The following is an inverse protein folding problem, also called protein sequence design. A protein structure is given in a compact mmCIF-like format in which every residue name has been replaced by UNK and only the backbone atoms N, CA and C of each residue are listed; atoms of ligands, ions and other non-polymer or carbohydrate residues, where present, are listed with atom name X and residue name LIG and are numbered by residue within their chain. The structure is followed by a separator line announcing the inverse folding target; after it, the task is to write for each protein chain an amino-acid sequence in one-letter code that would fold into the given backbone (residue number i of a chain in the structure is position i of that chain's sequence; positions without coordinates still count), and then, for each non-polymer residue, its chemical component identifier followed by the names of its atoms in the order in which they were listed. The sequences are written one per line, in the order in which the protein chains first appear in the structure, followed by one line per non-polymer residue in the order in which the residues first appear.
data_IF_243887680375
#
_entry.id   IF_243887680375
#
_cell.length_a   1.000
_cell.length_b   1.000
_cell.length_c   1.000
_cell.angle_alpha   90.00
_cell.angle_beta   90.00
_cell.angle_gamma   90.00
#
_symmetry.space_group_name_H-M   'P 1'
#
loop_
_entity.id
_entity.type
_entity.pdbx_description
1 polymer ?
#
# COMPACT_ATOMS: atom_id res chain seq x y z
N UNK A 1 18.63 21.87 13.43
CA UNK A 1 17.67 21.01 14.72
C UNK A 1 18.39 20.37 15.52
N UNK A 2 18.19 20.52 16.86
CA UNK A 2 18.91 19.91 18.00
C UNK A 2 18.55 18.31 17.30
N UNK A 3 19.46 17.45 18.43
CA UNK A 3 19.28 15.71 17.64
C UNK A 3 18.40 15.42 18.64
N UNK A 4 17.59 16.10 19.65
CA UNK A 4 16.31 15.23 20.03
C UNK A 4 14.91 15.41 19.27
N UNK A 5 15.05 16.79 19.09
CA UNK A 5 14.01 16.77 17.33
C UNK A 5 14.16 16.19 16.56
N UNK A 6 15.30 15.79 15.57
CA UNK A 6 15.79 14.89 15.06
C UNK A 6 15.42 13.48 14.93
N UNK A 7 15.74 12.82 16.17
CA UNK A 7 14.93 11.97 16.73
C UNK A 7 13.49 11.53 16.78
N UNK A 8 12.98 12.47 17.17
CA UNK A 8 11.60 12.16 17.19
C UNK A 8 10.76 12.30 16.04
N UNK A 9 11.12 13.12 15.40
CA UNK A 9 10.66 13.04 13.59
C UNK A 9 10.88 11.63 13.20
N UNK A 10 11.93 11.30 13.42
CA UNK A 10 12.39 10.18 13.03
C UNK A 10 11.55 9.00 13.53
N UNK A 11 11.54 8.83 14.63
CA UNK A 11 10.38 7.74 15.49
C UNK A 11 8.71 7.94 14.78
N UNK A 12 8.44 9.08 14.92
CA UNK A 12 7.28 9.37 14.35
C UNK A 12 6.89 9.21 12.72
N UNK A 13 7.98 9.17 11.74
CA UNK A 13 8.00 8.71 10.87
C UNK A 13 8.28 6.92 10.41
N UNK A 14 8.80 6.84 11.11
CA UNK A 14 8.70 4.74 11.48
C UNK A 14 7.45 4.37 12.61
N UNK A 15 7.11 5.03 13.03
CA UNK A 15 5.69 4.63 12.96
C UNK A 15 4.81 4.70 12.76
N UNK A 16 4.53 5.65 11.68
CA UNK A 16 3.40 6.00 10.13
C UNK A 16 4.15 4.70 9.01
N UNK A 17 5.51 4.91 8.97
CA UNK A 17 5.50 3.48 8.03
C UNK A 17 5.49 1.60 8.83
N UNK A 18 5.25 1.53 10.28
CA UNK A 18 4.83 0.39 10.48
C UNK A 18 3.49 0.29 10.48
N UNK A 19 3.06 1.20 10.90
CA UNK A 19 1.48 0.80 10.59
C UNK A 19 0.90 0.18 8.90
N UNK A 20 1.52 1.27 8.19
CA UNK A 20 1.61 1.14 6.78
C UNK A 20 1.93 -0.03 6.10
N UNK A 21 3.14 -0.37 6.68
CA UNK A 21 4.16 -1.68 6.03
C UNK A 21 3.13 -2.81 6.50
N UNK A 22 2.36 -2.55 7.76
CA UNK A 22 1.84 -3.80 7.98
C UNK A 22 0.39 -3.98 7.61
N UNK A 23 -0.52 -3.06 6.90
CA UNK A 23 -1.41 -3.02 5.78
C UNK A 23 -0.91 -3.71 4.22
N UNK A 24 0.43 -3.86 4.12
CA UNK A 24 0.78 -4.23 3.05
C UNK A 24 1.25 -5.63 3.50
N UNK A 25 1.74 -6.17 4.53
CA UNK A 25 2.21 -7.26 4.95
C UNK A 25 0.63 -8.20 4.45
N UNK A 26 -0.22 -7.51 5.34
CA UNK A 26 -1.76 -8.45 5.73
C UNK A 26 -2.37 -8.23 4.35
N UNK A 27 -1.81 -8.16 3.37
CA UNK A 27 -2.02 -8.14 2.15
C UNK A 27 -2.13 -9.88 1.17
N UNK A 28 -3.58 -9.91 0.87
CA UNK A 28 -3.13 -11.74 0.23
C UNK A 28 -2.20 -11.89 -0.94
N UNK A 29 -1.73 -11.36 -1.61
CA UNK A 29 -0.69 -11.16 -2.39
C UNK A 29 0.89 -11.53 -1.68
N UNK A 30 0.97 -10.76 0.20
CA UNK A 30 2.16 -11.01 1.19
C UNK A 30 1.61 -12.73 1.67
N UNK A 31 0.33 -13.09 1.26
CA UNK A 31 0.68 -14.73 1.99
C UNK A 31 1.96 -15.27 1.61
N UNK A 32 2.16 -15.20 0.14
CA UNK A 32 2.69 -16.16 -0.19
C UNK A 32 4.13 -15.58 -0.71
N UNK A 33 5.22 -14.99 -0.08
CA UNK A 33 6.68 -14.51 -0.45
C UNK A 33 6.98 -15.33 -1.62
N UNK A 34 6.93 -16.64 -2.18
CA UNK A 34 7.21 -16.78 -3.49
C UNK A 34 6.91 -16.52 -4.65
N UNK A 35 5.37 -16.44 -4.92
CA UNK A 35 4.71 -15.74 -5.07
C UNK A 35 5.07 -13.94 -5.94
N UNK A 36 5.16 -13.33 -4.87
CA UNK A 36 5.82 -12.08 -4.87
C UNK A 36 7.25 -12.04 -5.42
N UNK A 37 7.83 -13.34 -4.80
CA UNK A 37 9.55 -13.19 -5.68
C UNK A 37 9.61 -13.47 -6.92
N UNK A 38 8.44 -14.58 -7.49
CA UNK A 38 8.55 -14.85 -8.54
C UNK A 38 8.41 -13.62 -9.62
N UNK A 39 6.77 -13.47 -9.15
CA UNK A 39 6.63 -12.09 -10.04
C UNK A 39 7.01 -10.69 -10.13
N UNK A 40 8.08 -10.39 -9.27
CA UNK A 40 9.35 -9.53 -8.89
C UNK A 40 10.16 -9.45 -9.66
N UNK A 41 10.62 -10.90 -9.77
CA UNK A 41 12.10 -11.39 -10.64
C UNK A 41 11.54 -11.49 -12.42
N UNK A 42 10.13 -11.65 -12.47
CA UNK A 42 9.88 -12.26 -14.30
C UNK A 42 10.17 -11.43 -15.40
N UNK A 43 10.43 -11.99 -15.97
CA UNK A 43 11.25 -12.42 -17.36
C UNK A 43 10.75 -12.16 -18.53
N UNK A 44 10.44 -11.92 -19.68
CA UNK A 44 10.04 -12.55 -20.83
C UNK A 44 10.87 -13.75 -21.32
N UNK A 45 10.26 -14.43 -21.70
CA UNK A 45 10.91 -15.84 -22.04
C UNK A 45 10.31 -16.41 -23.59
N UNK A 46 11.12 -16.77 -24.31
CA UNK A 46 10.86 -17.05 -25.60
C UNK A 46 11.73 -18.10 -26.29
N UNK A 47 11.29 -19.42 -27.47
CA UNK A 47 12.05 -19.92 -27.98
C UNK A 47 12.00 -19.76 -29.44
N UNK A 48 13.73 -19.78 -29.80
CA UNK A 48 13.98 -19.62 -31.47
C UNK A 48 13.79 -21.09 -32.05
N UNK A 49 12.87 -20.92 -33.12
CA UNK A 49 12.43 -22.40 -33.63
C UNK A 49 12.90 -22.26 -34.88
N UNK A 50 13.75 -23.17 -35.15
CA UNK A 50 14.18 -23.13 -36.86
C UNK A 50 13.25 -24.52 -37.45
N UNK A 51 12.58 -25.03 -38.19
CA UNK A 51 11.81 -26.05 -38.81
C UNK A 51 12.82 -26.42 -39.62
N UNK A 52 13.98 -27.12 -39.66
CA UNK A 52 15.14 -27.99 -40.10
C UNK A 52 14.22 -28.60 -41.84
N UNK A 53 12.95 -28.67 -42.29
CA UNK A 53 12.95 -28.98 -43.60
C UNK A 53 12.51 -27.94 -44.31
N UNK A 54 11.90 -26.96 -44.24
CA UNK A 54 11.65 -25.91 -44.75
C UNK A 54 12.64 -24.33 -44.76
N UNK A 55 13.75 -24.43 -43.46
CA UNK A 55 14.07 -23.83 -43.43
C UNK A 55 13.76 -22.39 -42.31
N UNK A 56 12.32 -22.44 -42.38
CA UNK A 56 11.74 -21.40 -41.81
C UNK A 56 11.58 -20.88 -40.14
N UNK A 57 11.97 -19.62 -40.23
CA UNK A 57 12.57 -19.48 -38.73
C UNK A 57 11.63 -18.66 -37.89
N UNK A 58 11.17 -18.89 -36.72
CA UNK A 58 9.89 -18.32 -35.86
C UNK A 58 10.20 -18.08 -34.66
N UNK A 59 9.26 -17.52 -33.86
CA UNK A 59 10.22 -16.98 -32.76
C UNK A 59 8.73 -17.17 -31.25
N UNK A 60 8.66 -18.15 -30.68
CA UNK A 60 7.23 -18.25 -29.92
C UNK A 60 7.67 -18.19 -28.33
N UNK A 61 7.17 -17.15 -27.62
CA UNK A 61 6.64 -16.36 -26.45
C UNK A 61 6.37 -17.44 -26.06
N UNK A 62 6.86 -17.70 -24.38
CA UNK A 62 6.26 -18.64 -23.07
C UNK A 62 5.19 -17.84 -22.54
N UNK A 63 4.15 -18.40 -21.98
CA UNK A 63 3.05 -17.46 -21.39
C UNK A 63 3.83 -16.96 -20.10
N UNK A 64 3.00 -15.95 -20.01
CA UNK A 64 3.50 -14.92 -18.56
C UNK A 64 2.44 -15.32 -17.61
N UNK A 65 3.10 -15.26 -16.41
CA UNK A 65 2.29 -15.85 -15.25
C UNK A 65 1.63 -14.43 -14.84
N UNK A 66 -0.28 -14.17 -15.36
CA UNK A 66 -0.89 -12.95 -14.57
C UNK A 66 -1.27 -13.36 -13.16
N UNK A 67 -1.43 -12.37 -12.32
CA UNK A 67 -2.13 -12.18 -10.93
C UNK A 67 -3.37 -11.47 -11.75
N UNK A 68 -4.57 -12.05 -10.40
CA UNK A 68 -5.87 -11.22 -10.28
C UNK A 68 -5.42 -10.05 -10.08
N UNK A 69 -6.10 -8.91 -11.60
CA UNK A 69 -6.11 -7.33 -11.72
C UNK A 69 -6.24 -6.92 -10.51
N UNK A 70 -7.53 -7.12 -9.67
CA UNK A 70 -8.19 -6.73 -8.15
C UNK A 70 -6.96 -6.75 -6.95
N UNK A 71 -6.46 -7.71 -7.12
CA UNK A 71 -5.49 -7.87 -6.04
C UNK A 71 -4.20 -7.07 -6.77
N UNK A 72 -3.81 -6.86 -7.64
CA UNK A 72 -2.35 -6.14 -8.28
C UNK A 72 -3.11 -4.72 -7.92
N UNK A 73 -4.03 -4.36 -7.89
CA UNK A 73 -4.72 -2.62 -8.15
C UNK A 73 -5.11 -2.59 -6.71
N UNK A 74 -5.44 -3.33 -5.78
CA UNK A 74 -5.19 -3.32 -4.24
C UNK A 74 -3.53 -3.23 -3.28
N UNK A 75 -3.03 -3.79 -4.25
CA UNK A 75 -1.10 -3.92 -3.78
C UNK A 75 -0.63 -2.97 -4.02
N UNK A 76 -1.35 -2.17 -5.29
CA UNK A 76 -0.46 -0.88 -5.59
C UNK A 76 -0.93 0.29 -4.30
N UNK A 77 -2.54 0.46 -4.13
CA UNK A 77 -2.92 1.35 -3.50
C UNK A 77 -2.34 1.29 -1.93
N UNK A 78 -1.97 0.07 -1.71
CA UNK A 78 -1.11 0.21 -0.42
C UNK A 78 0.24 0.06 -0.75
N UNK A 79 0.72 -0.12 -1.81
CA UNK A 79 2.08 0.31 -1.20
C UNK A 79 2.46 2.01 -1.78
N UNK A 80 1.56 2.29 -2.45
CA UNK A 80 1.78 3.92 -2.89
C UNK A 80 2.56 5.22 -1.98
N UNK A 81 1.91 5.26 -0.80
CA UNK A 81 2.21 6.22 -0.03
C UNK A 81 3.89 5.85 0.40
N UNK A 82 4.12 4.78 -0.30
CA UNK A 82 5.56 4.76 0.02
C UNK A 82 6.48 5.29 -1.14
N UNK A 83 5.75 5.44 -2.35
CA UNK A 83 6.81 5.42 -3.40
C UNK A 83 6.45 7.11 -3.71
N UNK A 84 5.31 7.60 -3.23
CA UNK A 84 5.20 9.16 -3.84
C UNK A 84 6.12 9.83 -2.87
N UNK A 85 6.96 10.71 -3.71
CA UNK A 85 7.71 11.84 -2.59
C UNK A 85 7.02 12.52 -2.02
N UNK A 86 5.83 13.34 -1.95
CA UNK A 86 5.29 14.11 -1.03
C UNK A 86 4.92 13.45 -0.04
N UNK A 87 4.39 12.16 0.05
CA UNK A 87 4.19 11.32 1.18
C UNK A 87 4.47 11.04 2.66
N UNK A 88 4.05 11.27 3.70
CA UNK A 88 5.29 11.51 4.63
C UNK A 88 5.74 10.22 5.29
N UNK A 89 5.66 8.84 4.30
CA UNK A 89 6.15 8.08 4.81
C UNK A 89 6.59 7.14 3.16
N UNK A 90 7.27 8.02 2.82
CA UNK A 90 7.86 7.61 1.22
C UNK A 90 9.32 7.02 2.05
N UNK A 91 9.55 6.17 0.54
CA UNK A 91 10.73 4.73 1.79
C UNK A 91 11.88 5.56 2.01
N UNK A 92 12.32 6.30 0.83
CA UNK A 92 13.64 7.41 1.79
C UNK A 92 13.87 7.92 3.11
N UNK A 93 12.79 8.53 3.16
CA UNK A 93 12.09 9.54 4.51
C UNK A 93 12.42 8.58 5.11
N UNK A 94 11.62 7.04 5.23
CA UNK A 94 12.22 5.96 6.18
C UNK A 94 13.21 5.41 6.53
N UNK A 95 13.61 5.07 5.17
CA UNK A 95 15.20 4.45 5.16
C UNK A 95 16.33 5.77 6.29
N UNK A 96 15.75 6.94 5.69
CA UNK A 96 17.13 7.78 6.58
C UNK A 96 16.70 8.02 8.22
N UNK A 97 15.42 7.77 8.11
CA UNK A 97 15.06 7.54 9.59
C UNK A 97 15.70 6.64 10.59
N UNK A 98 16.11 5.20 9.91
CA UNK A 98 16.74 4.67 10.46
C UNK A 98 18.13 4.83 10.31
N UNK A 99 18.35 4.85 9.11
CA UNK A 99 20.21 5.45 9.64
C UNK A 99 20.05 6.94 11.06
N UNK A 100 19.51 7.27 10.96
CA UNK A 100 19.45 8.64 12.10
C UNK A 100 19.64 8.09 13.27
N UNK A 101 19.02 6.95 13.80
CA UNK A 101 18.54 6.08 14.90
C UNK A 101 19.44 4.66 15.11
N UNK A 102 20.07 4.09 13.79
CA UNK A 102 20.86 3.03 14.37
C UNK A 102 22.61 2.74 13.65
N UNK A 103 22.97 4.30 13.67
CA UNK A 103 24.30 4.68 12.83
C UNK A 103 25.65 3.67 12.88
N UNK A 104 25.41 2.21 12.57
CA UNK A 104 26.70 1.71 12.62
C UNK A 104 27.10 1.33 10.99
N UNK A 105 28.09 0.90 10.85
CA UNK A 105 28.62 0.34 9.59
C UNK A 105 27.49 -0.02 8.99
N UNK A 106 27.08 -1.68 9.48
CA UNK A 106 26.45 -3.00 9.38
C UNK A 106 24.65 -2.47 9.45
N UNK A 107 24.53 -1.38 10.09
CA UNK A 107 23.09 -1.14 9.78
C UNK A 107 22.94 -0.32 8.43
N UNK A 108 24.26 0.24 8.12
CA UNK A 108 23.92 1.52 6.88
C UNK A 108 24.33 0.33 5.67
N UNK A 109 25.14 -0.63 5.34
CA UNK A 109 25.09 -1.21 4.37
C UNK A 109 23.70 -2.19 4.26
N UNK A 110 23.11 -2.79 5.22
CA UNK A 110 21.52 -3.17 4.88
C UNK A 110 20.38 -2.24 4.67
N UNK A 111 20.54 -0.98 5.70
CA UNK A 111 19.49 -0.09 4.68
C UNK A 111 19.76 0.59 3.73
N UNK A 112 21.60 0.44 2.94
CA UNK A 112 21.32 0.68 1.46
C UNK A 112 21.20 -0.54 0.71
N UNK A 113 21.16 -1.87 0.89
CA UNK A 113 20.83 -2.85 0.51
C UNK A 113 19.26 -2.91 0.15
N UNK A 114 18.40 -2.33 1.47
CA UNK A 114 16.81 -2.25 1.21
C UNK A 114 16.70 -0.78 -0.02
N UNK A 115 17.21 0.25 0.01
CA UNK A 115 17.19 1.38 -0.51
C UNK A 115 17.27 1.11 -2.04
N UNK A 116 18.04 -0.23 -2.45
CA UNK A 116 18.00 -0.60 -3.82
C UNK A 116 17.03 -1.13 -4.36
N UNK A 117 16.33 -1.67 -3.38
CA UNK A 117 15.47 -2.84 -3.86
C UNK A 117 14.29 -1.63 -4.11
N UNK A 118 14.04 -0.73 -3.42
CA UNK A 118 13.40 0.12 -3.83
C UNK A 118 13.14 0.74 -4.99
N UNK A 119 14.59 1.62 -5.47
CA UNK A 119 14.55 2.35 -6.37
C UNK A 119 14.71 1.27 -7.46
N UNK A 120 14.95 -0.01 -7.56
CA UNK A 120 14.19 -0.81 -8.41
C UNK A 120 13.11 -1.21 -8.88
N UNK A 121 12.35 -1.01 -7.54
CA UNK A 121 10.84 -0.98 -7.79
C UNK A 121 10.30 -0.12 -8.56
N UNK A 122 10.58 1.21 -8.09
CA UNK A 122 9.88 2.32 -8.23
C UNK A 122 9.76 2.82 -10.50
N UNK A 123 9.26 2.94 -10.51
CA UNK A 123 9.03 3.32 -11.61
C UNK A 123 9.43 4.65 -12.02
N UNK A 124 9.58 5.65 -11.24
CA UNK A 124 9.66 7.18 -11.69
C UNK A 124 11.63 6.84 -11.50
N UNK A 125 11.89 5.85 -10.86
CA UNK A 125 13.60 6.05 -10.27
C UNK A 125 14.24 5.24 -11.90
N UNK A 126 15.30 6.33 -11.94
CA UNK A 126 16.21 7.33 -11.69
C UNK A 126 15.78 8.34 -11.76
N UNK A 127 14.72 8.90 -12.95
CA UNK A 127 14.78 9.83 -14.30
C UNK A 127 13.67 10.70 -13.44
N UNK A 128 13.04 10.45 -12.34
CA UNK A 128 11.68 11.31 -11.84
C UNK A 128 10.25 10.84 -12.50
N UNK A 129 9.36 11.55 -11.64
CA UNK A 129 7.96 11.19 -12.98
C UNK A 129 8.32 12.42 -14.01
N UNK A 130 7.94 11.36 -15.39
CA UNK A 130 7.33 12.29 -16.81
C UNK A 130 7.04 13.45 -16.58
N UNK A 131 7.39 14.78 -17.70
CA UNK A 131 7.31 15.88 -17.61
C UNK A 131 6.94 15.85 -18.92
N UNK A 132 7.38 15.14 -20.00
CA UNK A 132 6.67 16.02 -21.20
C UNK A 132 5.90 14.51 -21.71
N UNK A 133 4.96 14.12 -22.84
CA UNK A 133 3.99 13.60 -23.32
C UNK A 133 5.74 12.87 -24.33
N UNK A 134 5.10 11.22 -24.20
CA UNK A 134 5.95 10.51 -24.92
C UNK A 134 6.29 10.93 -26.35
N UNK A 135 7.66 11.17 -27.12
CA UNK A 135 8.21 11.25 -28.84
C UNK A 135 8.86 10.59 -29.02
N UNK A 136 9.53 9.40 -28.22
CA UNK A 136 10.38 8.30 -28.91
C UNK A 136 9.83 7.02 -29.00
N UNK A 137 10.40 5.76 -29.73
CA UNK A 137 9.45 4.85 -30.20
C UNK A 137 9.99 3.66 -29.28
N UNK A 138 11.45 3.82 -28.73
CA UNK A 138 11.54 2.63 -27.03
C UNK A 138 10.57 2.60 -25.92
N UNK A 139 10.19 1.92 -24.87
CA UNK A 139 9.64 2.12 -23.83
C UNK A 139 10.01 1.17 -22.62
N UNK A 140 10.39 2.10 -21.65
CA UNK A 140 11.38 0.82 -20.79
C UNK A 140 10.08 0.15 -20.02
N UNK A 141 10.35 -0.91 -19.66
CA UNK A 141 9.86 -1.52 -18.96
C UNK A 141 8.78 -0.54 -17.62
N UNK A 142 9.44 -0.09 -17.01
CA UNK A 142 9.05 0.91 -15.87
C UNK A 142 8.11 1.94 -16.31
N UNK A 143 8.53 2.49 -17.14
CA UNK A 143 7.65 3.52 -18.38
C UNK A 143 6.20 2.95 -18.18
N UNK A 144 6.36 1.55 -18.61
CA UNK A 144 4.91 0.69 -18.99
C UNK A 144 4.14 0.67 -17.84
N UNK A 145 4.61 -0.18 -16.97
CA UNK A 145 4.38 -0.06 -15.73
C UNK A 145 3.50 1.27 -14.86
N UNK A 146 4.81 2.23 -15.40
CA UNK A 146 4.15 3.66 -14.71
C UNK A 146 2.69 4.37 -15.81
N UNK A 147 2.73 3.73 -16.54
CA UNK A 147 1.45 4.27 -17.83
C UNK A 147 0.26 3.32 -17.11
N UNK A 148 0.43 2.60 -16.63
CA UNK A 148 -0.70 1.38 -16.29
C UNK A 148 -1.25 2.10 -14.55
N UNK A 149 -0.39 2.17 -13.66
CA UNK A 149 -0.28 2.69 -12.30
C UNK A 149 -0.95 3.84 -11.74
N UNK A 150 -0.07 4.94 -12.73
CA UNK A 150 -0.47 6.39 -12.31
C UNK A 150 -0.92 7.02 -13.59
N UNK A 151 -0.94 6.19 -14.98
CA UNK A 151 -1.73 6.67 -16.26
C UNK A 151 -3.19 6.38 -15.99
N UNK A 152 -3.67 5.62 -15.99
CA UNK A 152 -4.84 4.62 -15.78
C UNK A 152 -5.78 4.48 -14.65
N UNK A 153 -4.85 4.04 -13.80
CA UNK A 153 -5.07 3.74 -12.60
C UNK A 153 -5.61 4.14 -11.80
N UNK A 154 -4.68 5.25 -10.81
CA UNK A 154 -4.35 5.68 -10.03
C UNK A 154 -4.65 7.08 -9.50
N UNK A 155 -4.19 7.86 -10.70
CA UNK A 155 -4.59 8.64 -11.16
C UNK A 155 -5.11 9.66 -12.36
N UNK A 156 -4.97 8.60 -13.51
CA UNK A 156 -5.87 9.30 -14.69
C UNK A 156 -4.95 10.02 -15.16
N UNK A 157 -4.16 9.87 -15.61
CA UNK A 157 -2.26 11.12 -15.58
C UNK A 157 -2.48 10.85 -17.37
N UNK A 158 -3.26 11.75 -18.48
CA UNK A 158 -3.07 11.45 -19.65
C UNK A 158 -1.94 11.83 -20.23
N UNK A 159 -0.62 12.30 -19.74
CA UNK A 159 0.84 12.74 -19.58
C UNK A 159 1.40 11.30 -19.88
N UNK A 160 1.64 10.34 -18.67
CA UNK A 160 1.51 8.81 -18.30
C UNK A 160 0.88 8.07 -19.52
N UNK A 161 -0.13 8.27 -20.03
CA UNK A 161 -0.88 6.81 -20.94
C UNK A 161 -0.72 7.08 -22.22
N UNK A 162 0.56 8.43 -22.59
CA UNK A 162 1.34 8.24 -23.79
C UNK A 162 2.04 7.23 -23.70
N UNK A 163 2.74 6.80 -22.67
CA UNK A 163 3.62 5.70 -22.45
C UNK A 163 3.06 4.65 -23.14
N UNK A 164 2.10 4.00 -22.96
CA UNK A 164 0.99 3.04 -23.65
C UNK A 164 1.18 2.97 -24.54
N UNK A 165 0.95 3.62 -25.49
CA UNK A 165 0.81 3.50 -26.95
C UNK A 165 1.58 2.62 -27.84
N UNK A 166 0.21 1.43 -27.77
CA UNK A 166 0.64 0.33 -28.75
C UNK A 166 1.21 -0.83 -27.98
N UNK A 167 0.51 -0.60 -26.60
CA UNK A 167 0.60 -1.96 -25.30
C UNK A 167 -0.62 -2.38 -24.86
N UNK A 168 -0.55 -3.84 -24.99
CA UNK A 168 -1.82 -4.34 -24.67
C UNK A 168 -2.03 -4.19 -22.93
N UNK A 169 -3.19 -4.28 -22.67
CA UNK A 169 -3.53 -3.88 -21.42
C UNK A 169 -3.14 -5.36 -19.88
N UNK A 170 -2.70 -6.46 -20.98
CA UNK A 170 -1.98 -7.65 -20.37
C UNK A 170 -0.72 -7.48 -20.20
N UNK A 171 -0.10 -6.91 -21.19
CA UNK A 171 1.73 -6.62 -21.28
C UNK A 171 1.64 -5.76 -19.80
N UNK A 172 0.60 -4.06 -20.48
CA UNK A 172 0.76 -3.08 -19.12
C UNK A 172 0.87 -3.57 -17.64
N UNK A 173 -0.39 -4.48 -17.65
CA UNK A 173 -0.56 -5.14 -16.17
C UNK A 173 0.70 -6.19 -15.91
N UNK A 174 1.05 -7.07 -16.96
CA UNK A 174 2.08 -7.64 -15.96
C UNK A 174 3.53 -6.97 -15.80
N UNK A 175 3.59 -6.06 -16.39
CA UNK A 175 4.92 -4.35 -15.73
C UNK A 175 4.34 -4.07 -14.54
N UNK A 176 3.37 -3.74 -14.44
CA UNK A 176 2.98 -3.03 -13.19
C UNK A 176 2.97 -4.35 -11.67
N UNK A 177 2.74 -5.28 -12.19
CA UNK A 177 2.36 -6.38 -11.22
C UNK A 177 4.04 -6.66 -11.09
N UNK A 178 4.82 -6.95 -11.70
CA UNK A 178 6.45 -7.12 -11.58
C UNK A 178 6.94 -5.59 -10.95
N UNK A 179 6.25 -4.48 -10.44
CA UNK A 179 6.83 -3.01 -9.91
C UNK A 179 6.21 -3.66 -9.01
N UNK A 180 4.58 -3.86 -8.46
CA UNK A 180 3.86 -3.73 -7.59
C UNK A 180 4.92 -4.65 -6.50
N UNK A 181 4.94 -6.27 -7.27
CA UNK A 181 5.34 -7.09 -6.12
C UNK A 181 6.32 -6.82 -5.65
N UNK A 182 7.67 -5.90 -6.52
CA UNK A 182 9.11 -5.57 -6.05
C UNK A 182 8.80 -4.57 -4.76
N UNK A 183 7.67 -3.76 -4.73
CA UNK A 183 7.14 -2.40 -4.20
C UNK A 183 6.78 -3.08 -2.79
N UNK A 184 6.12 -4.35 -2.40
CA UNK A 184 5.42 -5.04 -1.52
C UNK A 184 6.82 -5.49 -0.92
N UNK A 185 7.92 -6.43 -1.56
CA UNK A 185 8.90 -7.44 -1.15
C UNK A 185 10.00 -6.13 -0.32
N UNK A 186 9.92 -5.14 -0.93
CA UNK A 186 10.74 -4.21 -0.59
C UNK A 186 10.61 -3.41 1.09
N UNK A 187 9.10 -3.04 0.99
CA UNK A 187 8.31 -2.90 2.05
C UNK A 187 8.47 -3.87 3.25
N UNK A 188 8.29 -4.89 2.62
CA UNK A 188 7.81 -6.00 4.05
C UNK A 188 9.35 -6.22 4.54
N UNK A 189 10.11 -6.83 4.09
CA UNK A 189 11.65 -6.70 4.40
C UNK A 189 12.21 -5.62 5.10
N UNK A 190 11.69 -4.00 5.27
CA UNK A 190 11.98 -3.23 5.52
C UNK A 190 11.62 -3.16 6.91
N UNK A 191 9.97 -3.57 7.18
CA UNK A 191 9.17 -4.30 8.20
C UNK A 191 10.06 -4.75 9.57
N UNK A 192 10.54 -5.93 8.85
CA UNK A 192 10.82 -7.09 9.25
C UNK A 192 12.56 -6.28 9.63
N UNK A 193 13.36 -5.54 9.65
CA UNK A 193 14.45 -4.79 9.71
C UNK A 193 14.18 -4.17 11.15
N UNK A 194 12.78 -2.83 10.31
CA UNK A 194 12.28 -2.38 11.60
C UNK A 194 11.97 -3.57 13.06
N UNK A 195 11.44 -4.31 12.94
CA UNK A 195 10.95 -5.01 14.21
C UNK A 195 12.07 -5.58 14.54
N UNK A 196 12.92 -6.08 13.98
CA UNK A 196 14.46 -6.68 14.73
C UNK A 196 15.21 -5.86 15.33
N UNK A 197 15.65 -4.39 14.92
CA UNK A 197 16.04 -3.57 15.69
C UNK A 197 14.99 -2.65 16.81
N UNK A 198 13.52 -3.27 16.65
CA UNK A 198 13.17 -2.96 17.87
C UNK A 198 13.21 -4.09 19.44
N UNK A 199 13.29 -4.94 18.50
CA UNK A 199 13.58 -6.53 19.79
C UNK A 199 14.93 -6.17 20.21
N UNK A 200 15.88 -5.50 19.39
CA UNK A 200 17.05 -5.41 19.94
C UNK A 200 17.38 -4.31 20.42
N UNK A 201 16.46 -3.59 21.17
CA UNK A 201 16.23 -2.31 21.64
C UNK A 201 17.28 -1.16 20.92
N UNK A 202 17.34 -1.25 19.91
CA UNK A 202 18.27 -0.20 19.06
C UNK A 202 17.31 0.77 18.38
N UNK A 203 16.12 0.62 18.06
CA UNK A 203 15.00 1.54 17.90
C UNK A 203 13.82 1.39 18.70
N UNK A 204 13.83 2.63 19.55
CA UNK A 204 12.41 2.40 20.89
C UNK A 204 11.42 2.98 19.60
N UNK A 205 10.55 1.95 19.90
CA UNK A 205 9.23 2.03 19.50
C UNK A 205 8.22 1.98 20.29
N UNK A 206 7.09 2.55 19.97
CA UNK A 206 5.30 2.07 20.79
C UNK A 206 5.16 0.68 20.41
N UNK A 207 5.15 -0.43 21.67
CA UNK A 207 4.69 -1.95 20.75
C UNK A 207 3.30 -1.97 20.46
N UNK A 208 2.40 -1.25 20.86
CA UNK A 208 0.65 -1.09 20.09
C UNK A 208 0.83 -0.59 18.91
N UNK A 209 1.94 -0.47 18.00
CA UNK A 209 1.80 -0.32 16.45
C UNK A 209 2.19 -1.33 15.60
N UNK A 210 2.85 -2.69 16.62
CA UNK A 210 2.96 -3.73 16.04
C UNK A 210 1.78 -4.77 16.29
N UNK A 211 0.66 -4.54 17.47
CA UNK A 211 -0.06 -5.41 17.71
C UNK A 211 -1.42 -4.87 17.34
N UNK A 212 -1.51 -3.87 17.31
CA UNK A 212 -3.17 -2.70 16.36
C UNK A 212 -3.48 -3.53 15.43
N UNK A 213 -4.81 -3.68 15.55
CA UNK A 213 -5.52 -4.28 13.74
C UNK A 213 -4.89 -3.08 13.05
N UNK A 214 -4.80 -3.34 11.40
CA UNK A 214 -4.48 -2.54 10.06
C UNK A 214 -5.40 -2.98 9.50
N UNK A 215 -5.81 -4.50 9.14
CA UNK A 215 -6.83 -4.37 8.36
C UNK A 215 -8.27 -5.17 9.22
N UNK A 216 -9.62 -4.54 8.46
CA UNK A 216 -10.72 -5.30 8.81
C UNK A 216 -11.36 -6.74 8.05
N UNK A 217 -10.46 -7.74 9.26
CA UNK A 217 -11.43 -9.02 9.19
C UNK A 217 -12.73 -9.41 9.12
N UNK A 218 -13.29 -8.77 10.37
CA UNK A 218 -15.03 -8.64 10.68
C UNK A 218 -15.75 -8.65 9.31
N UNK A 219 -16.77 -9.88 9.56
CA UNK A 219 -17.63 -9.99 8.00
C UNK A 219 -19.05 -8.60 8.65
N UNK A 220 -18.86 -8.05 9.92
CA UNK A 220 -19.69 -7.67 10.46
C UNK A 220 -19.77 -6.68 11.69
N UNK A 221 -20.43 -5.28 11.39
CA UNK A 221 -19.66 -4.56 12.34
C UNK A 221 -20.48 -4.17 13.08
N UNK A 222 -20.81 -4.06 14.67
CA UNK A 222 -21.41 -3.33 15.46
C UNK A 222 -20.75 -1.85 16.29
N UNK A 223 -21.32 -1.12 16.59
CA UNK A 223 -20.64 0.31 17.13
C UNK A 223 -20.18 -0.29 18.47
N UNK A 224 -19.23 0.00 19.02
CA UNK A 224 -18.87 -0.56 20.13
C UNK A 224 -18.92 0.82 21.16
N UNK A 225 -19.74 0.37 22.53
CA UNK A 225 -20.18 1.62 23.03
C UNK A 225 -22.10 1.52 23.28
N UNK A 226 -22.58 2.52 24.18
CA UNK A 226 -23.75 2.63 24.46
C UNK A 226 -24.37 3.55 23.20
N UNK A 227 -25.36 3.10 22.24
CA UNK A 227 -25.90 3.54 20.81
C UNK A 227 -27.25 3.72 21.88
N UNK A 228 -27.55 5.64 21.71
CA UNK A 228 -28.74 5.93 22.32
C UNK A 228 -29.65 6.36 21.51
N UNK A 229 -30.97 6.20 21.04
CA UNK A 229 -31.44 6.48 19.77
C UNK A 229 -32.73 7.86 20.53
N UNK A 230 -33.14 8.72 19.80
CA UNK A 230 -34.08 9.60 20.59
C UNK A 230 -35.00 9.73 19.70
N UNK A 231 -36.44 10.22 20.07
CA UNK A 231 -37.52 10.62 19.49
C UNK A 231 -37.82 12.17 19.61
N UNK A 232 -38.50 12.90 18.65
CA UNK A 232 -39.35 14.09 19.22
C UNK A 232 -40.24 14.03 18.40
N UNK A 233 -41.53 15.06 18.56
CA UNK A 233 -42.81 15.56 18.09
C UNK A 233 -42.54 15.77 16.79
N UNK A 234 -43.36 15.82 15.32
CA UNK A 234 -42.99 15.85 14.57
C UNK A 234 -43.05 17.78 14.44
N UNK A 235 -42.49 18.44 13.58
CA UNK A 235 -42.29 19.93 13.27
C UNK A 235 -41.11 20.46 14.77
N UNK A 236 -40.42 19.68 15.24
CA UNK A 236 -39.49 19.35 15.96
C UNK A 236 -38.13 19.64 15.05
N UNK A 237 -37.30 21.04 15.37
CA UNK A 237 -36.02 21.46 15.09
C UNK A 237 -34.88 20.21 14.91
N UNK A 238 -34.51 19.65 14.24
CA UNK A 238 -32.74 18.76 14.21
C UNK A 238 -32.53 19.67 15.28
N UNK A 239 -31.31 18.53 16.05
CA UNK A 239 -30.49 19.30 17.16
C UNK A 239 -28.96 19.75 15.65
N UNK A 240 -28.44 20.45 15.99
CA UNK A 240 -27.48 21.35 15.23
C UNK A 240 -25.50 20.88 15.97
N UNK A 241 -25.64 20.01 16.37
CA UNK A 241 -24.67 19.87 16.91
C UNK A 241 -24.86 18.35 18.04
N UNK A 242 -23.66 17.40 17.70
CA UNK A 242 -23.89 16.02 18.50
C UNK A 242 -23.03 15.94 20.12
N UNK A 243 -22.14 17.27 20.31
CA UNK A 243 -21.95 17.65 21.69
C UNK A 243 -22.55 18.50 22.27
N UNK A 244 -23.53 19.11 21.82
CA UNK A 244 -24.63 19.55 22.96
C UNK A 244 -26.07 18.81 23.42
N UNK A 245 -25.74 18.95 24.85
CA UNK A 245 -26.86 18.38 25.34
C UNK A 245 -28.89 18.27 24.46
N UNK A 246 -29.32 17.01 24.13
CA UNK A 246 -30.64 17.63 23.30
C UNK A 246 -31.75 18.37 24.30
N UNK A 247 -32.14 19.13 23.73
CA UNK A 247 -33.05 19.63 23.84
C UNK A 247 -34.18 19.07 24.87
N UNK A 248 -34.99 19.07 26.19
CA UNK A 248 -35.97 18.68 26.64
C UNK A 248 -37.34 18.11 25.52
N UNK A 249 -36.98 18.63 24.10
CA UNK A 249 -38.07 18.09 23.57
C UNK A 249 -37.65 16.62 23.16
N UNK A 250 -36.59 16.53 23.28
CA UNK A 250 -36.35 14.96 22.36
C UNK A 250 -36.07 13.81 23.93
N UNK A 251 -36.79 12.14 23.74
CA UNK A 251 -36.67 11.63 24.68
C UNK A 251 -36.28 10.37 23.93
N UNK A 252 -35.65 9.65 25.01
CA UNK A 252 -35.21 8.29 24.77
C UNK A 252 -36.18 7.34 23.90
N UNK A 253 -35.70 7.19 22.96
CA UNK A 253 -36.73 5.74 21.97
C UNK A 253 -37.16 4.80 22.62
N UNK A 254 -36.50 4.24 23.90
CA UNK A 254 -36.62 3.42 24.79
C UNK A 254 -38.07 3.41 26.19
N UNK A 255 -38.25 5.01 26.17
CA UNK A 255 -39.40 5.38 27.15
C UNK A 255 -40.30 5.49 26.60
N UNK A 256 -40.55 5.58 25.31
CA UNK A 256 -41.37 6.10 24.21
C UNK A 256 -41.65 4.63 23.42
N UNK A 257 -41.40 4.45 23.09
CA UNK A 257 -41.40 2.57 22.38
C UNK A 257 -40.90 1.62 23.05
N UNK A 258 -40.54 1.38 23.52
CA UNK A 258 -39.52 0.18 24.46
C UNK A 258 -40.77 -0.76 25.14
N UNK A 259 -40.91 -2.32 24.58
CA UNK A 259 -41.73 -2.92 25.02
C UNK A 259 -41.12 -3.66 26.69
N UNK A 260 -42.14 -3.33 27.60
CA UNK A 260 -41.64 -4.08 28.66
C UNK A 260 -42.02 -5.50 28.34
N UNK A 261 -40.39 -6.18 28.75
CA UNK A 261 -40.48 -8.18 28.32
C UNK A 261 -41.81 -8.40 29.52
N UNK A 262 -42.41 -8.63 29.23
CA UNK A 262 -43.45 -9.42 30.11
C UNK A 262 -43.01 -11.02 29.97
N UNK A 263 -42.24 -11.30 30.94
CA UNK A 263 -41.80 -12.34 31.04
C UNK A 263 -40.52 -13.03 31.91
N UNK A 264 -40.13 -12.97 32.67
CA UNK A 264 -40.44 -13.83 34.09
C UNK A 264 -41.02 -13.89 35.38
N UNK A 265 -42.18 -14.72 35.26
CA UNK A 265 -42.76 -15.38 36.82
C UNK A 265 -42.08 -16.17 36.73
N UNK A 266 -41.85 -16.86 38.37
CA UNK A 266 -41.29 -17.83 38.68
C UNK A 266 -41.93 -18.95 38.28
#
# INVERSE_FOLDING_TARGET
MSNGVRRAAAVKTLTRFVLRARLVQEHSLASDKKVLERHAAWQISFNLVVNKATGQKSVEFKPAPLLPTEQVESAAARVRPLFLREDGVHYDKVLNALLDLTATPQHREQIEGLRSKFQVADPDYPHGRPKLPRSEPHMSNKQIAGAWLYGFLLHEDDRRKTYAHGVSAEEMLLYATRTVCGEMLATVETLHLVERLTVEKTVDLPEEIFTSPVTVTAKEWIPTGEVRAYVADVGTPMPTSLDEPLSSAWREVHDEFGRLDSGQTE
#
